data_IF_128719256314
#
_entry.id   IF_128719256314
#
_cell.length_a   1.000
_cell.length_b   1.000
_cell.length_c   1.000
_cell.angle_alpha   90.00
_cell.angle_beta   90.00
_cell.angle_gamma   90.00
#
_symmetry.space_group_name_H-M   'P 1'
#
loop_
_entity.id
_entity.type
_entity.pdbx_description
1 polymer ?
#
# COMPACT_ATOMS: atom_id res chain seq x y z
N UNK A 1 -7.04 -11.18 20.56
CA UNK A 1 -7.58 -11.54 19.27
C UNK A 1 -6.86 -11.53 18.42
N UNK A 2 -6.66 -12.86 17.14
CA UNK A 2 -5.95 -13.18 16.31
C UNK A 2 -5.63 -11.93 15.37
N UNK A 3 -5.25 -11.49 14.74
CA UNK A 3 -4.99 -10.38 13.87
C UNK A 3 -5.16 -11.17 12.11
N UNK A 4 -6.14 -10.69 11.48
CA UNK A 4 -6.88 -11.28 10.29
C UNK A 4 -7.42 -10.11 9.43
N UNK A 5 -7.29 -10.52 8.35
CA UNK A 5 -8.09 -9.50 7.15
C UNK A 5 -7.90 -10.43 6.34
N UNK A 6 -8.79 -10.06 5.03
CA UNK A 6 -8.67 -10.87 3.57
C UNK A 6 -9.05 -9.63 2.58
N UNK A 7 -8.13 -9.21 2.04
CA UNK A 7 -8.45 -8.36 0.61
C UNK A 7 -8.32 -9.14 -0.26
N UNK A 8 -9.50 -9.29 -1.22
CA UNK A 8 -10.66 -10.42 -1.99
C UNK A 8 -10.36 -11.51 -1.78
N UNK A 9 -8.98 -12.31 -2.38
CA UNK A 9 -9.43 -13.65 -2.72
C UNK A 9 -7.96 -13.64 -1.49
N UNK A 10 -7.01 -13.24 -1.28
CA UNK A 10 -6.28 -13.01 -0.28
C UNK A 10 -5.71 -12.70 1.14
N UNK A 11 -5.77 -13.96 2.23
CA UNK A 11 -5.94 -13.84 3.10
C UNK A 11 -4.46 -13.43 4.09
N UNK A 12 -4.60 -12.47 4.99
CA UNK A 12 -3.68 -11.64 5.75
C UNK A 12 -3.18 -12.10 7.15
N UNK A 13 -2.58 -11.96 8.05
CA UNK A 13 -2.66 -11.45 9.53
C UNK A 13 -1.74 -12.81 9.93
N UNK A 14 -1.56 -13.07 10.88
CA UNK A 14 -1.36 -14.04 11.99
C UNK A 14 -1.36 -14.94 11.14
N UNK A 15 0.28 -16.33 11.43
CA UNK A 15 0.30 -17.02 10.83
C UNK A 15 0.37 -17.52 9.54
N UNK A 16 0.04 -16.36 8.55
CA UNK A 16 -0.07 -16.28 7.27
C UNK A 16 1.05 -16.01 6.95
N UNK A 17 1.66 -16.25 5.12
CA UNK A 17 2.74 -15.80 4.50
C UNK A 17 2.40 -14.00 4.94
N UNK A 18 3.65 -13.32 4.67
CA UNK A 18 3.37 -12.16 3.95
C UNK A 18 3.14 -12.21 2.46
N UNK A 19 2.33 -11.54 2.10
CA UNK A 19 1.47 -10.99 0.95
C UNK A 19 2.70 -9.88 0.16
N UNK A 20 2.79 -10.33 -0.94
CA UNK A 20 3.64 -9.14 -1.93
C UNK A 20 2.60 -8.90 -3.22
N UNK A 21 2.22 -7.18 -2.99
CA UNK A 21 1.07 -5.91 -3.81
C UNK A 21 2.09 -5.37 -5.07
N UNK A 22 2.33 -6.10 -6.24
CA UNK A 22 2.99 -5.58 -7.26
C UNK A 22 2.46 -4.36 -7.76
N UNK A 23 3.52 -2.99 -8.34
CA UNK A 23 2.59 -1.28 -8.42
C UNK A 23 2.82 -1.56 -10.37
N UNK A 24 1.38 -1.22 -10.40
CA UNK A 24 1.57 -0.56 -12.20
C UNK A 24 0.77 1.12 -11.85
N UNK A 25 2.16 1.88 -12.44
CA UNK A 25 1.49 2.91 -12.44
C UNK A 25 1.29 3.46 -14.39
N UNK A 26 -0.03 4.05 -14.55
CA UNK A 26 -0.63 4.27 -15.91
C UNK A 26 -0.31 5.57 -15.92
N UNK A 27 0.16 6.36 -14.73
CA UNK A 27 0.38 7.79 -14.90
C UNK A 27 1.51 8.04 -15.24
N UNK A 28 1.65 9.12 -16.52
CA UNK A 28 2.86 10.03 -17.19
C UNK A 28 3.65 10.69 -15.96
N UNK A 29 3.14 11.32 -15.11
CA UNK A 29 3.33 11.88 -13.89
C UNK A 29 3.83 11.25 -12.71
N UNK A 30 4.13 9.76 -12.60
CA UNK A 30 4.96 9.33 -11.80
C UNK A 30 6.06 9.62 -11.38
N UNK A 31 7.04 9.58 -10.12
CA UNK A 31 8.02 10.06 -9.19
C UNK A 31 8.76 8.90 -10.55
N UNK A 32 8.70 7.64 -10.26
CA UNK A 32 9.11 5.99 -11.27
C UNK A 32 9.35 6.31 -12.20
N UNK A 33 9.79 6.74 -13.23
CA UNK A 33 9.02 6.86 -14.71
C UNK A 33 9.51 5.14 -15.22
N UNK A 34 10.17 4.08 -14.64
CA UNK A 34 10.14 2.90 -14.97
C UNK A 34 9.42 1.93 -14.62
N UNK A 35 8.21 2.54 -14.00
CA UNK A 35 7.21 1.89 -13.25
C UNK A 35 6.08 2.01 -14.63
N UNK A 36 6.27 2.97 -15.08
CA UNK A 36 4.90 4.00 -16.04
C UNK A 36 4.66 3.17 -16.77
N UNK A 37 3.61 2.24 -17.47
CA UNK A 37 3.29 1.48 -18.50
C UNK A 37 1.99 2.79 -19.52
N UNK A 38 2.32 2.88 -20.51
CA UNK A 38 1.24 3.30 -21.15
C UNK A 38 0.67 2.34 -22.56
N UNK A 39 -0.88 2.04 -22.53
CA UNK A 39 -1.33 0.87 -23.01
C UNK A 39 -1.65 -0.31 -22.67
N UNK A 40 -2.60 -0.96 -23.61
CA UNK A 40 -3.23 -1.82 -22.98
C UNK A 40 -1.98 -3.14 -22.91
N UNK A 41 -1.19 -3.53 -23.87
CA UNK A 41 -0.53 -4.64 -23.94
C UNK A 41 0.85 -4.24 -22.87
N UNK A 42 1.24 -2.94 -22.25
CA UNK A 42 2.46 -2.75 -22.15
C UNK A 42 1.80 -3.01 -20.07
N UNK A 43 0.43 -2.66 -20.05
CA UNK A 43 0.09 -2.96 -18.42
C UNK A 43 -0.04 -4.33 -18.69
N UNK A 44 -1.22 -4.91 -19.52
CA UNK A 44 -1.05 -6.75 -19.59
C UNK A 44 0.29 -7.40 -19.11
N UNK A 45 1.39 -6.79 -20.16
CA UNK A 45 2.53 -7.76 -20.33
C UNK A 45 3.18 -7.25 -18.97
N UNK A 46 3.33 -5.88 -17.98
CA UNK A 46 3.75 -5.60 -16.57
C UNK A 46 3.13 -6.26 -16.00
N UNK A 47 1.73 -6.63 -15.84
CA UNK A 47 0.84 -7.52 -14.81
C UNK A 47 1.40 -9.12 -14.68
N UNK A 48 1.22 -9.58 -16.03
CA UNK A 48 2.23 -10.85 -16.08
C UNK A 48 3.22 -11.39 -15.43
N UNK A 49 4.64 -10.06 -15.81
CA UNK A 49 5.03 -10.30 -15.24
C UNK A 49 5.45 -10.09 -13.63
N UNK A 50 4.76 -9.35 -13.27
CA UNK A 50 4.41 -9.34 -11.64
C UNK A 50 3.92 -10.20 -11.14
N UNK A 51 3.23 -11.35 -12.08
CA UNK A 51 2.50 -12.12 -10.74
C UNK A 51 3.86 -13.47 -10.90
N UNK A 52 4.32 -13.54 -12.43
CA UNK A 52 5.81 -14.61 -12.55
C UNK A 52 6.46 -13.67 -11.56
N UNK A 53 7.13 -12.97 -11.21
CA UNK A 53 7.74 -12.99 -9.53
C UNK A 53 7.22 -13.17 -8.44
N UNK A 54 6.13 -13.01 -8.69
CA UNK A 54 5.28 -13.55 -7.13
C UNK A 54 4.50 -12.66 -6.21
N UNK A 55 3.94 -11.99 -6.83
CA UNK A 55 2.87 -10.58 -6.78
C UNK A 55 1.70 -11.61 -6.66
N UNK A 56 0.98 -11.29 -5.73
CA UNK A 56 -0.56 -11.63 -4.79
C UNK A 56 -1.49 -10.70 -5.10
N UNK A 57 -1.00 -9.76 -5.22
CA UNK A 57 -2.03 -8.46 -5.61
C UNK A 57 -1.57 -7.65 -6.54
N UNK A 58 -2.27 -6.91 -7.88
CA UNK A 58 -2.00 -6.04 -8.26
C UNK A 58 -2.62 -4.42 -8.10
N UNK A 59 -1.54 -3.82 -7.88
CA UNK A 59 -2.06 -2.49 -7.07
C UNK A 59 -1.87 -1.48 -8.62
N UNK A 60 -3.17 -0.82 -9.24
CA UNK A 60 -3.13 0.06 -10.19
C UNK A 60 -3.24 2.16 -9.69
N UNK A 61 -1.82 2.36 -10.41
CA UNK A 61 -2.46 3.60 -9.87
C UNK A 61 -2.17 4.61 -11.25
N UNK A 62 -3.89 5.37 -11.15
CA UNK A 62 -3.94 6.41 -12.49
C UNK A 62 -3.04 7.41 -12.76
N UNK A 63 -2.87 8.14 -11.20
CA UNK A 63 -2.35 9.24 -11.02
C UNK A 63 -1.48 9.18 -9.36
N UNK A 64 -0.58 10.08 -10.08
CA UNK A 64 0.62 10.08 -9.14
C UNK A 64 -0.18 10.71 -7.53
N UNK A 65 0.37 10.01 -6.76
CA UNK A 65 -0.12 10.36 -5.29
C UNK A 65 1.34 10.72 -4.17
N UNK A 66 2.07 11.11 -4.68
CA UNK A 66 3.35 11.22 -3.91
C UNK A 66 3.25 13.11 -3.13
N UNK A 67 3.01 13.25 -2.42
CA UNK A 67 2.66 14.57 -1.72
C UNK A 67 3.84 15.43 -1.97
N UNK A 68 4.62 15.47 -2.55
CA UNK A 68 5.68 16.74 -3.24
C UNK A 68 5.80 16.49 -5.04
N UNK A 69 4.50 16.33 -5.75
CA UNK A 69 4.18 16.75 -7.11
C UNK A 69 2.79 17.23 -7.29
N UNK A 70 3.18 18.55 -8.01
CA UNK A 70 1.93 18.40 -8.38
C UNK A 70 1.64 17.48 -9.71
N UNK A 71 0.31 16.71 -9.55
CA UNK A 71 -0.06 15.58 -10.54
C UNK A 71 -1.61 15.32 -10.54
N UNK A 72 -1.94 16.93 -10.40
CA UNK A 72 -3.71 16.81 -10.89
C UNK A 72 -4.31 16.86 -12.19
N UNK A 73 -5.29 15.96 -12.14
CA UNK A 73 -5.83 15.71 -13.71
C UNK A 73 -7.02 15.92 -13.38
N UNK A 74 -8.00 16.09 -14.45
CA UNK A 74 -9.44 16.02 -14.46
C UNK A 74 -10.01 14.72 -14.08
N UNK A 75 -11.05 14.35 -13.13
CA UNK A 75 -11.40 13.41 -12.20
C UNK A 75 -12.12 12.37 -13.58
N UNK A 76 -12.38 12.92 -14.95
CA UNK A 76 -13.08 12.01 -15.46
C UNK A 76 -11.58 10.84 -16.93
N UNK A 77 -10.48 12.53 -16.60
CA UNK A 77 -9.35 11.46 -17.75
C UNK A 77 -8.60 10.45 -16.62
N UNK A 78 -8.35 10.69 -15.25
CA UNK A 78 -8.38 9.99 -13.59
C UNK A 78 -9.21 8.21 -13.97
N UNK A 79 -10.55 8.65 -14.27
CA UNK A 79 -11.45 7.16 -14.15
C UNK A 79 -11.26 6.51 -15.85
N UNK A 80 -10.76 7.06 -16.46
CA UNK A 80 -10.74 6.88 -17.94
C UNK A 80 -9.59 5.83 -18.09
N UNK A 81 -8.64 6.38 -17.35
CA UNK A 81 -6.80 5.50 -17.14
C UNK A 81 -7.15 4.39 -16.30
N UNK A 82 -7.92 4.51 -14.89
CA UNK A 82 -8.08 3.35 -14.36
C UNK A 82 -9.06 2.16 -15.06
N UNK A 83 -10.21 2.85 -14.93
CA UNK A 83 -10.81 1.74 -16.29
C UNK A 83 -10.20 0.93 -17.55
N UNK A 84 -9.17 1.52 -18.02
CA UNK A 84 -8.68 1.00 -19.13
C UNK A 84 -7.64 0.29 -18.33
N UNK A 85 -6.76 0.58 -17.97
CA UNK A 85 -5.79 -0.03 -16.72
C UNK A 85 -6.27 -1.40 -16.16
N UNK A 86 -7.64 -1.25 -15.21
CA UNK A 86 -7.92 -2.18 -14.59
C UNK A 86 -8.58 -3.17 -15.59
N UNK A 87 -9.21 -3.25 -16.79
CA UNK A 87 -9.55 -4.59 -18.15
C UNK A 87 -8.33 -5.05 -17.98
N UNK A 88 -7.20 -4.10 -18.73
CA UNK A 88 -6.30 -4.47 -19.17
C UNK A 88 -5.79 -6.11 -18.09
N UNK A 89 -5.07 -5.38 -16.92
CA UNK A 89 -4.66 -6.32 -15.86
C UNK A 89 -5.90 -7.59 -15.87
N UNK A 90 -7.35 -7.69 -15.65
CA UNK A 90 -8.14 -8.74 -14.98
C UNK A 90 -7.88 -9.38 -16.24
N UNK A 91 -7.97 -8.55 -17.80
CA UNK A 91 -7.93 -9.81 -18.41
C UNK A 91 -6.74 -10.40 -18.95
N UNK A 92 -5.65 -9.99 -18.58
CA UNK A 92 -4.32 -10.45 -18.41
C UNK A 92 -3.75 -11.62 -17.14
N UNK A 93 -4.25 -11.22 -16.21
CA UNK A 93 -4.26 -12.34 -14.66
C UNK A 93 -5.38 -12.48 -14.20
N UNK A 94 -4.83 -13.84 -13.23
CA UNK A 94 -6.53 -14.22 -12.68
C UNK A 94 -5.31 -14.24 -11.26
N UNK A 95 -5.65 -12.41 -10.63
CA UNK A 95 -5.16 -12.00 -9.49
C UNK A 95 -6.42 -11.19 -9.16
N UNK A 96 -5.86 -10.45 -7.87
CA UNK A 96 -6.62 -9.74 -7.14
C UNK A 96 -5.99 -8.16 -7.52
N UNK A 97 -7.31 -7.26 -7.79
CA UNK A 97 -6.22 -5.99 -8.19
C UNK A 97 -7.04 -4.79 -7.41
N UNK A 98 -6.08 -4.26 -7.08
CA UNK A 98 -6.12 -2.65 -6.25
C UNK A 98 -6.35 -1.54 -7.06
N UNK A 99 -6.65 -0.61 -6.75
CA UNK A 99 -7.40 0.46 -7.32
C UNK A 99 -6.17 1.79 -6.13
N UNK A 100 -5.64 1.98 -6.91
CA UNK A 100 -4.85 3.14 -5.83
C UNK A 100 -5.59 4.69 -6.61
N UNK A 101 -6.46 5.29 -5.28
CA UNK A 101 -7.13 6.61 -5.68
C UNK A 101 -7.85 6.81 -4.63
N UNK A 102 -7.94 8.42 -4.77
CA UNK A 102 -8.57 9.43 -3.34
C UNK A 102 -9.85 9.52 -4.14
N UNK A 103 -10.15 9.25 -4.77
CA UNK A 103 -11.78 10.05 -5.55
C UNK A 103 -12.86 8.81 -5.65
N UNK A 104 -13.91 8.99 -5.07
CA UNK A 104 -14.86 8.06 -5.18
C UNK A 104 -15.40 7.71 -5.81
N UNK A 105 -15.34 8.75 -7.20
CA UNK A 105 -15.73 8.49 -8.67
C UNK A 105 -15.07 7.70 -9.34
N UNK A 106 -13.58 7.64 -9.17
CA UNK A 106 -12.69 6.59 -10.07
C UNK A 106 -12.66 5.82 -9.18
N UNK A 107 -12.32 5.16 -7.60
CA UNK A 107 -12.89 4.11 -7.18
C UNK A 107 -14.25 3.44 -7.22
N UNK A 108 -15.16 3.91 -8.05
CA UNK A 108 -17.19 3.07 -8.25
C UNK A 108 -16.61 2.78 -9.33
N UNK A 109 -15.71 3.67 -10.31
CA UNK A 109 -15.39 3.36 -12.22
C UNK A 109 -14.43 1.90 -11.85
N UNK A 110 -13.57 1.76 -11.09
CA UNK A 110 -12.50 0.80 -11.16
C UNK A 110 -12.99 -0.38 -10.40
N UNK A 111 -14.05 -0.37 -9.67
CA UNK A 111 -14.84 -1.66 -9.21
C UNK A 111 -15.65 -2.32 -10.04
N UNK A 112 -16.50 -1.34 -10.79
CA UNK A 112 -17.27 -1.20 -11.79
C UNK A 112 -16.45 -2.12 -13.28
N UNK A 113 -15.23 -1.77 -13.11
CA UNK A 113 -14.16 -2.39 -14.17
C UNK A 113 -13.58 -3.80 -13.54
N UNK A 114 -13.85 -4.05 -12.56
CA UNK A 114 -13.09 -5.33 -11.94
C UNK A 114 -12.31 -5.09 -10.89
N UNK A 115 -11.60 -3.88 -10.45
CA UNK A 115 -11.25 -3.85 -9.36
C UNK A 115 -12.13 -4.70 -8.01
N UNK A 116 -11.41 -5.20 -7.11
CA UNK A 116 -12.19 -5.95 -6.28
C UNK A 116 -11.40 -5.00 -4.26
N UNK A 117 -10.00 -4.12 -4.67
CA UNK A 117 -9.83 -4.10 -3.27
C UNK A 117 -9.77 -2.06 -3.84
N UNK A 118 -9.92 -1.09 -2.68
CA UNK A 118 -9.24 0.22 -3.13
C UNK A 118 -8.42 0.27 -1.85
N UNK A 119 -7.54 1.14 -2.35
CA UNK A 119 -6.32 1.63 -1.84
C UNK A 119 -6.20 3.10 -1.74
N UNK A 120 -6.56 3.97 -0.94
CA UNK A 120 -6.73 4.96 -0.18
C UNK A 120 -6.13 5.59 0.60
N UNK A 121 -4.72 6.71 0.11
CA UNK A 121 -3.96 7.47 0.45
C UNK A 121 -4.34 8.59 1.26
N UNK A 122 -5.13 8.77 1.45
CA UNK A 122 -6.24 9.88 1.99
C UNK A 122 -6.57 9.44 3.33
N UNK A 123 -6.89 8.12 3.68
CA UNK A 123 -7.51 7.60 4.71
C UNK A 123 -8.57 7.68 4.91
N UNK A 124 -9.94 7.41 4.00
CA UNK A 124 -11.40 8.04 3.99
C UNK A 124 -11.57 9.46 3.78
N UNK A 125 -10.65 10.66 4.11
CA UNK A 125 -10.72 11.74 4.52
C UNK A 125 -10.67 12.70 3.08
N UNK A 126 -10.36 11.86 2.34
CA UNK A 126 -9.96 13.34 0.84
C UNK A 126 -11.57 13.19 0.18
N UNK A 127 -12.20 12.07 0.10
CA UNK A 127 -13.49 12.24 -0.68
C UNK A 127 -14.15 11.80 0.39
N UNK A 128 -15.51 12.46 0.84
CA UNK A 128 -16.40 12.17 1.74
C UNK A 128 -17.13 10.99 1.30
N UNK A 129 -17.38 10.13 -0.44
CA UNK A 129 -17.73 9.58 -0.67
C UNK A 129 -17.30 8.10 -0.52
N UNK A 130 -16.22 8.31 -0.52
CA UNK A 130 -15.08 6.82 -0.74
C UNK A 130 -15.40 5.66 0.44
N UNK A 131 -15.77 5.85 1.41
CA UNK A 131 -15.92 5.38 2.43
C UNK A 131 -17.61 4.51 1.84
N UNK A 132 -18.51 4.72 1.30
CA UNK A 132 -19.96 4.39 0.85
C UNK A 132 -19.49 3.67 -0.43
N UNK A 133 -18.92 4.24 -1.00
CA UNK A 133 -18.31 3.43 -2.30
C UNK A 133 -17.67 1.95 -1.95
N UNK A 134 -16.92 2.12 -1.19
CA UNK A 134 -16.03 0.83 -0.93
C UNK A 134 -17.05 -0.22 -0.20
N UNK A 135 -18.32 0.42 0.50
CA UNK A 135 -19.47 -0.30 1.56
C UNK A 135 -20.22 -0.87 0.36
N UNK A 136 -20.91 -0.03 -0.46
CA UNK A 136 -21.48 -0.51 -1.19
C UNK A 136 -21.11 -2.03 -2.34
N UNK A 137 -20.23 -1.60 -2.81
CA UNK A 137 -19.49 -2.88 -3.39
C UNK A 137 -18.81 -3.63 -2.74
N UNK A 138 -18.92 -4.09 -1.70
CA UNK A 138 -18.44 -5.01 -0.85
C UNK A 138 -16.78 -5.16 -1.09
N UNK A 139 -16.14 -4.14 -1.34
CA UNK A 139 -14.87 -4.42 -2.02
C UNK A 139 -14.16 -4.20 -0.66
N UNK A 140 -12.75 -4.92 -0.52
CA UNK A 140 -11.66 -4.79 0.52
C UNK A 140 -10.97 -2.89 0.64
N UNK A 141 -10.37 -2.83 1.51
CA UNK A 141 -9.90 -1.37 1.84
C UNK A 141 -8.40 -1.41 2.07
N UNK A 142 -7.71 -0.90 1.82
CA UNK A 142 -5.91 -0.42 2.24
C UNK A 142 -6.14 0.79 2.17
N UNK A 143 -6.47 0.94 4.00
CA UNK A 143 -6.72 2.69 4.10
C UNK A 143 -5.41 3.21 4.88
N UNK A 144 -4.34 4.24 4.53
CA UNK A 144 -3.85 5.17 4.81
C UNK A 144 -3.61 5.94 5.54
N UNK A 145 -2.43 5.75 6.90
CA UNK A 145 -2.75 7.45 7.68
C UNK A 145 -2.73 8.47 7.27
N UNK A 146 -3.51 9.20 7.61
CA UNK A 146 -3.71 10.84 7.02
C UNK A 146 -4.00 11.69 8.12
N UNK A 147 -3.63 12.26 8.80
CA UNK A 147 -4.21 13.76 9.95
C UNK A 147 -5.38 14.15 8.97
N UNK A 148 -6.00 14.53 9.76
CA UNK A 148 -7.16 15.73 9.46
C UNK A 148 -6.87 16.88 9.93
N UNK A 149 -6.10 16.79 10.79
CA UNK A 149 -5.00 18.22 11.24
C UNK A 149 -4.10 17.65 11.92
N UNK A 150 -2.95 18.16 11.27
CA UNK A 150 -1.29 18.51 12.18
C UNK A 150 -1.76 18.70 13.66
N UNK A 151 -0.81 17.83 14.50
CA UNK A 151 -0.88 17.65 15.90
C UNK A 151 0.38 17.83 16.32
N UNK A 152 1.14 18.50 17.26
CA UNK A 152 1.95 17.88 17.66
C UNK A 152 2.52 16.68 19.16
N UNK A 153 3.37 15.76 18.80
CA UNK A 153 3.75 15.14 19.43
C UNK A 153 4.68 13.77 18.25
N UNK A 154 4.80 12.79 19.08
CA UNK A 154 5.73 11.88 18.77
C UNK A 154 4.92 10.71 17.71
N UNK A 155 5.65 10.42 15.78
CA UNK A 155 5.47 9.46 15.18
C UNK A 155 3.98 8.78 15.48
N UNK A 156 4.67 7.68 16.19
CA UNK A 156 3.75 6.61 16.08
C UNK A 156 2.28 6.64 17.18
N UNK A 157 2.09 7.76 17.90
CA UNK A 157 0.79 7.63 18.40
C UNK A 157 0.03 8.36 17.38
N UNK A 158 0.73 9.47 16.72
CA UNK A 158 -0.21 10.02 15.67
C UNK A 158 -0.52 9.13 14.51
N UNK A 159 0.30 8.67 13.98
CA UNK A 159 -0.06 7.28 13.11
C UNK A 159 -1.23 6.70 13.48
N UNK A 160 -1.09 5.99 14.62
CA UNK A 160 -2.56 5.31 15.28
C UNK A 160 -3.68 5.91 15.72
N UNK A 161 -3.31 7.43 15.87
CA UNK A 161 -4.40 8.07 16.26
C UNK A 161 -5.23 8.75 14.45
N UNK A 162 -4.55 8.58 13.52
CA UNK A 162 -4.73 8.62 12.15
C UNK A 162 -5.67 7.59 11.80
N UNK A 163 -4.80 6.97 11.89
CA UNK A 163 -5.51 5.27 11.51
C UNK A 163 -6.96 4.84 12.32
N UNK A 164 -7.20 5.27 13.62
CA UNK A 164 -8.42 4.83 14.30
C UNK A 164 -9.26 5.90 14.23
N UNK A 165 -8.96 7.15 13.34
CA UNK A 165 -10.22 7.73 12.97
C UNK A 165 -10.53 7.42 11.26
N UNK A 166 -9.48 6.80 10.52
CA UNK A 166 -10.21 5.95 9.57
C UNK A 166 -10.75 4.87 9.60
N UNK A 167 -10.53 4.45 10.55
CA UNK A 167 -11.20 2.77 10.59
C UNK A 167 -12.54 3.42 11.53
N UNK A 168 -12.83 4.47 12.30
CA UNK A 168 -14.08 4.54 12.49
C UNK A 168 -15.09 5.35 11.42
N UNK A 169 -14.51 5.77 10.48
CA UNK A 169 -15.12 6.09 9.02
C UNK A 169 -15.22 4.67 8.31
N UNK A 170 -14.46 3.60 7.86
CA UNK A 170 -15.13 3.10 7.28
C UNK A 170 -16.06 2.00 7.94
N UNK A 171 -15.74 1.56 9.62
CA UNK A 171 -16.83 0.92 10.25
C UNK A 171 -18.46 1.38 10.41
N UNK A 172 -18.23 2.82 9.84
CA UNK A 172 -19.41 3.62 10.42
C UNK A 172 -20.49 3.66 9.05
N UNK A 173 -19.07 3.73 7.47
CA UNK A 173 -20.02 3.35 6.70
C UNK A 173 -20.60 1.64 6.56
N UNK A 174 -20.27 0.98 7.00
CA UNK A 174 -20.63 -0.76 6.65
C UNK A 174 -20.03 -1.61 6.36
N UNK A 175 -18.34 -0.55 6.09
CA UNK A 175 -16.97 -1.70 5.70
C UNK A 175 -16.75 -2.96 6.57
N UNK A 176 -16.85 -3.78 6.14
CA UNK A 176 -16.41 -5.48 6.67
C UNK A 176 -15.06 -5.48 7.17
N UNK A 177 -15.04 -5.34 8.76
CA UNK A 177 -13.64 -5.48 9.24
C UNK A 177 -12.99 -6.46 8.85
N UNK A 178 -13.04 -7.59 8.32
CA UNK A 178 -11.85 -8.02 7.95
C UNK A 178 -11.93 -7.96 6.50
N UNK A 179 -12.31 -7.23 5.74
CA UNK A 179 -11.91 -6.42 4.66
C UNK A 179 -11.07 -4.91 4.70
N UNK A 180 -10.55 -4.76 5.91
CA UNK A 180 -9.53 -3.88 6.27
C UNK A 180 -8.23 -3.81 5.81
N UNK A 181 -7.43 -3.19 5.55
CA UNK A 181 -5.60 -3.31 6.31
C UNK A 181 -5.36 -2.05 6.08
N UNK A 182 -4.38 -1.81 7.28
CA UNK A 182 -4.19 -0.21 7.64
C UNK A 182 -2.68 -0.16 6.67
N UNK A 183 -2.30 1.30 6.25
CA UNK A 183 -0.89 1.34 6.29
C UNK A 183 -0.83 2.64 6.54
N UNK A 184 0.92 2.81 7.30
CA UNK A 184 1.02 3.69 8.19
C UNK A 184 1.60 5.21 7.32
N UNK A 185 1.28 5.21 6.16
CA UNK A 185 1.83 6.27 5.00
C UNK A 185 2.99 6.66 5.19
N UNK A 186 4.32 5.64 5.38
CA UNK A 186 5.77 5.99 5.51
C UNK A 186 6.10 6.77 3.90
N UNK A 187 6.84 8.29 4.35
CA UNK A 187 7.04 9.36 3.26
C UNK A 187 6.15 10.16 3.01
N UNK A 188 4.48 9.95 3.60
CA UNK A 188 3.71 11.19 3.36
C UNK A 188 3.49 12.32 4.51
N UNK A 189 4.02 11.94 5.66
CA UNK A 189 3.90 12.92 7.02
C UNK A 189 5.05 13.93 6.27
N UNK A 190 5.37 15.25 5.50
CA UNK A 190 6.61 15.82 5.35
C UNK A 190 6.42 17.02 6.01
N UNK A 191 5.26 17.34 6.75
CA UNK A 191 5.13 19.20 7.34
C UNK A 191 5.12 18.48 8.57
N UNK A 192 5.78 17.88 9.38
CA UNK A 192 5.63 17.93 11.01
C UNK A 192 7.03 18.46 11.37
N UNK A 193 6.62 18.65 13.08
CA UNK A 193 8.20 19.13 13.60
C UNK A 193 9.51 18.62 13.98
N UNK A 194 9.18 17.04 12.94
CA UNK A 194 10.41 16.24 12.79
C UNK A 194 10.45 15.97 11.28
N UNK A 195 12.02 16.20 10.76
CA UNK A 195 12.21 15.34 9.69
C UNK A 195 11.40 14.52 9.20
N UNK A 196 11.18 14.41 7.93
CA UNK A 196 9.89 13.57 7.44
C UNK A 196 10.78 12.21 7.36
N UNK A 197 12.32 12.13 6.90
CA UNK A 197 12.65 10.69 7.13
C UNK A 197 13.30 10.12 8.20
N UNK A 198 13.29 11.00 9.37
CA UNK A 198 13.33 10.94 11.01
C UNK A 198 11.98 9.99 11.33
N UNK A 199 10.69 10.78 10.93
CA UNK A 199 9.37 9.92 10.99
C UNK A 199 9.25 8.86 10.61
N UNK A 200 9.47 8.68 9.63
CA UNK A 200 9.55 7.66 8.33
C UNK A 200 10.30 6.19 9.12
N UNK A 201 11.70 6.70 9.81
CA UNK A 201 12.20 5.78 10.87
C UNK A 201 11.68 5.15 12.24
N UNK A 202 11.24 6.04 12.53
CA UNK A 202 10.18 6.14 13.93
C UNK A 202 8.92 4.95 13.69
N UNK A 203 8.45 5.21 12.45
CA UNK A 203 7.09 4.49 12.28
C UNK A 203 7.78 3.00 12.35
N UNK A 204 8.90 3.05 10.89
CA UNK A 204 9.39 2.00 10.66
C UNK A 204 9.51 0.50 11.39
N UNK A 205 10.53 0.80 12.17
CA UNK A 205 11.03 0.40 13.78
C UNK A 205 9.71 0.04 14.73
N UNK A 206 8.20 0.20 14.37
CA UNK A 206 7.33 0.22 15.38
C UNK A 206 5.89 0.07 14.97
N UNK A 207 6.26 -1.11 13.70
CA UNK A 207 5.40 -1.91 12.62
C UNK A 207 4.44 -2.54 14.14
N UNK A 208 5.08 -3.42 14.37
CA UNK A 208 4.49 -3.94 15.38
C UNK A 208 3.95 -3.88 16.34
N UNK A 209 4.32 -2.63 17.20
CA UNK A 209 2.85 -1.76 17.67
C UNK A 209 2.14 -1.03 17.25
N UNK A 210 2.12 -1.04 15.96
CA UNK A 210 0.93 -0.45 15.38
C UNK A 210 -0.09 -1.64 14.83
N UNK A 211 0.43 -2.67 14.61
CA UNK A 211 -0.52 -4.02 14.30
C UNK A 211 -1.31 -4.38 15.20
N UNK A 212 -0.45 -4.58 16.75
CA UNK A 212 -0.85 -4.86 18.14
C UNK A 212 -1.90 -3.92 18.50
N UNK A 213 -2.04 -2.42 18.30
CA UNK A 213 -2.66 -1.47 19.31
C UNK A 213 -3.92 -1.90 18.24
N UNK A 214 -4.06 -1.24 16.81
CA UNK A 214 -5.07 -1.30 15.67
C UNK A 214 -6.03 -2.40 15.49
N UNK A 215 -5.11 -3.95 15.80
CA UNK A 215 -5.87 -5.29 15.53
C UNK A 215 -5.90 -5.51 14.16
N UNK A 216 -5.35 -5.07 12.87
CA UNK A 216 -5.57 -5.52 12.08
C UNK A 216 -3.61 -5.51 10.90
N UNK A 217 -4.31 -6.32 10.63
CA UNK A 217 -3.03 -6.34 8.88
C UNK A 217 -2.03 -5.22 8.40
N UNK A 218 -1.27 -4.90 8.60
CA UNK A 218 0.19 -4.13 8.07
C UNK A 218 0.39 -4.03 6.37
N UNK A 219 -0.05 -3.07 5.82
CA UNK A 219 0.66 -2.65 4.27
C UNK A 219 1.39 -2.17 4.45
N UNK A 220 2.64 -2.16 4.21
CA UNK A 220 4.02 -1.27 3.90
C UNK A 220 4.93 -1.26 2.71
N UNK A 221 4.57 0.38 1.82
CA UNK A 221 5.16 0.78 0.57
C UNK A 221 6.24 1.56 0.84
N UNK A 222 7.41 0.96 0.80
CA UNK A 222 8.68 1.53 0.90
C UNK A 222 9.74 1.84 0.04
N UNK A 223 9.16 0.84 -1.05
CA UNK A 223 10.13 0.82 -2.22
C UNK A 223 10.03 2.32 -3.43
N UNK A 224 11.40 2.48 -2.77
CA UNK A 224 12.17 3.44 -3.69
C UNK A 224 11.60 4.91 -3.24
N UNK A 225 10.96 5.00 -1.95
CA UNK A 225 10.73 6.45 -1.45
C UNK A 225 11.96 7.33 -1.04
N UNK A 226 11.50 8.45 -1.62
CA UNK A 226 12.71 9.08 -0.90
C UNK A 226 13.39 9.41 0.46
N UNK A 227 12.94 9.05 1.38
CA UNK A 227 13.80 8.82 2.76
C UNK A 227 14.98 8.56 2.86
N UNK A 228 14.84 7.04 1.84
CA UNK A 228 15.76 6.08 1.28
C UNK A 228 16.62 6.92 1.07
N UNK A 229 16.90 7.75 -0.08
CA UNK A 229 17.53 8.48 -0.85
C UNK A 229 18.11 9.76 0.13
N UNK A 230 17.01 10.49 1.10
CA UNK A 230 17.79 11.01 2.00
C UNK A 230 18.98 10.60 3.36
N UNK A 231 18.74 9.64 3.33
CA UNK A 231 19.30 8.91 4.54
C UNK A 231 20.39 8.12 3.70
N UNK A 232 20.70 7.35 2.75
CA UNK A 232 21.55 7.27 1.92
C UNK A 232 22.54 8.29 0.53
N UNK A 233 22.11 8.95 0.66
CA UNK A 233 22.23 10.09 -0.13
C UNK A 233 22.11 9.68 -1.97
N UNK A 234 21.03 8.69 -1.92
CA UNK A 234 20.74 8.48 -3.21
C UNK A 234 19.62 9.55 -3.65
N UNK A 235 19.91 10.08 -4.18
CA UNK A 235 18.76 11.18 -5.05
C UNK A 235 18.22 10.50 -6.33
N UNK A 236 18.27 9.39 -6.89
CA UNK A 236 17.48 9.12 -7.99
C UNK A 236 16.47 7.74 -7.68
N UNK A 237 15.64 7.43 -7.76
CA UNK A 237 15.06 6.40 -7.22
C UNK A 237 15.36 5.25 -8.03
N UNK A 238 15.95 4.73 -8.79
CA UNK A 238 16.67 4.01 -9.65
C UNK A 238 17.48 3.01 -8.57
N UNK A 239 18.38 4.06 -7.99
CA UNK A 239 19.52 3.51 -6.91
C UNK A 239 19.31 3.12 -5.39
N UNK A 240 18.00 3.15 -5.60
CA UNK A 240 16.64 3.00 -4.04
C UNK A 240 16.83 1.75 -3.53
N UNK A 241 17.01 0.47 -4.39
CA UNK A 241 16.54 -0.87 -4.30
C UNK A 241 17.14 -1.08 -2.71
N UNK A 242 18.59 -1.58 -3.24
CA UNK A 242 19.21 -1.71 -1.62
C UNK A 242 18.60 -1.31 -0.03
N UNK A 243 18.31 -0.07 -0.24
CA UNK A 243 17.74 0.83 1.11
C UNK A 243 16.24 0.30 1.02
N UNK A 244 15.62 0.45 -0.11
CA UNK A 244 13.73 -0.91 0.23
C UNK A 244 13.88 -2.24 0.50
N UNK A 245 14.96 -3.17 0.49
CA UNK A 245 14.89 -3.91 0.66
C UNK A 245 15.42 -4.52 2.42
N UNK A 246 16.26 -3.35 2.32
CA UNK A 246 16.39 -3.04 4.37
C UNK A 246 15.48 -2.98 4.70
N UNK A 247 14.53 -1.94 4.15
CA UNK A 247 13.56 -1.34 4.98
C UNK A 247 12.73 -2.41 5.21
N UNK A 248 12.21 -3.28 4.24
CA UNK A 248 10.98 -3.79 3.69
C UNK A 248 11.36 -4.97 5.17
N UNK A 249 12.46 -5.93 5.11
CA UNK A 249 13.29 -6.86 5.71
C UNK A 249 12.90 -6.46 7.39
N UNK A 250 13.30 -5.22 7.91
CA UNK A 250 12.97 -4.87 9.00
C UNK A 250 11.29 -4.55 9.23
N UNK A 251 10.89 -4.01 8.22
CA UNK A 251 9.11 -4.50 8.59
C UNK A 251 8.65 -5.16 8.83
N UNK A 252 8.76 -6.50 7.42
CA UNK A 252 8.67 -7.50 7.75
C UNK A 252 9.08 -8.39 9.39
N UNK A 253 10.75 -8.04 9.53
CA UNK A 253 10.39 -8.45 10.77
C UNK A 253 9.51 -8.25 12.39
N UNK A 254 9.21 -7.17 12.00
CA UNK A 254 8.63 -6.26 12.61
C UNK A 254 7.31 -6.45 12.32
N UNK A 255 6.38 -6.97 11.87
CA UNK A 255 4.95 -8.17 11.89
C UNK A 255 4.46 -7.54 10.51
N UNK A 256 4.76 -6.72 9.57
CA UNK A 256 4.23 -6.10 8.39
C UNK A 256 3.33 -7.73 7.75
N UNK A 257 2.01 -7.35 7.18
CA UNK A 257 1.59 -8.78 6.62
C UNK A 257 1.39 -8.50 5.17
N UNK A 258 1.13 -7.19 4.95
CA UNK A 258 1.68 -7.05 3.07
C UNK A 258 2.28 -5.66 2.75
N UNK A 259 3.20 -6.10 1.23
CA UNK A 259 4.46 -5.39 0.84
C UNK A 259 3.72 -4.56 -0.17
N UNK A 260 4.09 -3.45 -0.31
CA UNK A 260 3.85 -2.89 -1.66
C UNK A 260 4.92 -2.74 -2.44
N UNK A 261 5.19 -2.76 -3.67
CA UNK A 261 7.02 -3.05 -4.28
C UNK A 261 6.59 -2.67 -5.93
N UNK A 262 7.54 -1.89 -6.39
CA UNK A 262 7.74 -2.28 -7.80
C UNK A 262 8.72 -3.09 -8.21
N UNK A 263 9.83 -3.61 -7.48
CA UNK A 263 10.79 -4.62 -7.69
C UNK A 263 10.24 -6.12 -6.94
N UNK A 264 8.97 -6.78 -7.42
CA UNK A 264 8.38 -7.92 -6.63
C UNK A 264 9.50 -9.46 -6.96
N UNK A 265 10.49 -9.40 -7.92
CA UNK A 265 11.08 -10.61 -7.52
C UNK A 265 12.70 -10.30 -6.59
N UNK A 266 12.92 -9.08 -5.97
CA UNK A 266 14.25 -9.01 -5.20
C UNK A 266 13.04 -8.68 -3.72
N UNK A 267 11.81 -8.47 -3.84
CA UNK A 267 11.24 -7.96 -2.68
C UNK A 267 11.10 -9.33 -2.01
N UNK A 268 10.16 -10.09 -2.67
CA UNK A 268 9.92 -11.52 -2.63
C UNK A 268 11.00 -12.47 -1.88
N UNK A 269 12.76 -12.53 -1.95
CA UNK A 269 13.63 -12.83 -0.99
C UNK A 269 13.84 -12.45 -0.25
N UNK A 270 13.81 -10.85 0.23
CA UNK A 270 14.07 -9.94 1.51
C UNK A 270 12.65 -10.37 2.25
N UNK A 271 11.81 -10.31 2.00
CA UNK A 271 10.47 -10.63 2.69
C UNK A 271 10.54 -12.25 3.02
N UNK A 272 10.89 -13.54 2.35
CA UNK A 272 11.12 -14.49 2.88
C UNK A 272 12.42 -15.08 3.69
N UNK A 273 13.47 -14.09 3.69
CA UNK A 273 14.15 -13.98 4.49
C UNK A 273 13.90 -13.45 6.26
N UNK A 274 13.13 -12.24 5.71
CA UNK A 274 12.99 -11.61 6.68
C UNK A 274 11.97 -12.57 7.79
N UNK A 275 10.75 -13.18 7.18
CA UNK A 275 10.08 -14.06 8.33
C UNK A 275 10.47 -15.17 8.70
N UNK A 276 11.50 -15.79 7.82
CA UNK A 276 12.37 -17.03 8.43
C UNK A 276 13.25 -16.53 9.86
N UNK A 277 13.67 -15.24 9.67
CA UNK A 277 14.35 -14.90 11.36
C UNK A 277 13.30 -14.18 12.04
N UNK A 278 12.55 -13.97 11.35
CA UNK A 278 10.96 -13.59 12.57
C UNK A 278 10.62 -14.84 13.47
N UNK A 279 10.55 -15.60 12.68
CA UNK A 279 9.73 -17.34 13.06
C UNK A 279 10.51 -17.82 13.68
N UNK A 280 12.00 -17.87 13.58
CA UNK A 280 13.25 -18.58 14.31
C UNK A 280 13.09 -17.37 15.54
N UNK A 281 13.12 -16.11 15.93
CA UNK A 281 13.19 -15.40 16.87
C UNK A 281 11.76 -15.82 18.44
N UNK A 282 10.85 -16.14 17.24
CA UNK A 282 9.60 -16.75 18.20
C UNK A 282 9.36 -18.14 18.42
N UNK A 283 10.84 -18.46 18.47
CA UNK A 283 10.78 -19.82 18.93
C UNK A 283 10.00 -21.00 17.85
N UNK A 284 9.29 -20.99 16.60
CA UNK A 284 8.49 -21.52 16.18
C UNK A 284 9.66 -22.71 14.98
N UNK A 285 9.23 -23.57 15.19
CA UNK A 285 10.41 -24.74 14.21
C UNK A 285 9.91 -24.01 13.17
N UNK A 286 11.38 -24.40 11.98
CA UNK A 286 11.57 -24.01 10.76
C UNK A 286 11.58 -25.73 10.37
N UNK A 287 10.81 -25.39 9.54
CA UNK A 287 10.62 -26.53 8.48
C UNK A 287 11.13 -26.58 7.45
N UNK A 288 12.06 -27.47 6.81
CA UNK A 288 13.35 -27.31 6.06
C UNK A 288 12.82 -27.82 4.77
#
# INVERSE_FOLDING_TARGET
MKVYARLASVELGDGLPVRLMGVINVSPESFYKGSVRTGREEVAKAALQLVEEGADIIDVGARSTAPYLDTAIPLEEEAKRMVEAVRAVKDAVDKPISADTTSSLVAERALSAGAEIINDVSGLKGDPGMARVVADHRASLIVSARESRPTMGSPVPRVIAALKESLNIALGAGVDEECIVVDPAIGFFRYTEHPWYIWDCEVLVNIRRLRDELKRPVCIGVSRKSFIGALLGKEKPEDRLYGSLASIAIAVYGGADLVRTHDVAATKDAVRMAEYLRRAAEGVKLEG
#
